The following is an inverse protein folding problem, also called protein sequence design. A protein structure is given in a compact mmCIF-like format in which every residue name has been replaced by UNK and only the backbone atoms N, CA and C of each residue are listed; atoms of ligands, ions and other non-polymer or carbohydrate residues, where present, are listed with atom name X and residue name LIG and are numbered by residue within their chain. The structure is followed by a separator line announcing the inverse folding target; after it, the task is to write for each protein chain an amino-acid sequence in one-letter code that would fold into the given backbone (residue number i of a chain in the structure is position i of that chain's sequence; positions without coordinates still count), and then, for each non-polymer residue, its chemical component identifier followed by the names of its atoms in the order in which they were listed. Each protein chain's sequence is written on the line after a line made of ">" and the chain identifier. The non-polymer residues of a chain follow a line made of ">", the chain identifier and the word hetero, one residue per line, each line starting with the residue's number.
data_IF_031463380958
#
_entry.id   IF_031463380958
#
_cell.length_a   1.000
_cell.length_b   1.000
_cell.length_c   1.000
_cell.angle_alpha   90.00
_cell.angle_beta   90.00
_cell.angle_gamma   90.00
#
_symmetry.space_group_name_H-M   'P 1'
#
loop_
_entity.id
_entity.type
_entity.pdbx_description
1 polymer ?
#
# COMPACT_ATOMS: atom_id res chain seq x y z
N UNK A 1 16.81 -4.06 15.83
CA UNK A 1 17.94 -4.43 15.50
C UNK A 1 17.98 -4.64 14.16
N UNK A 2 17.98 -4.20 13.24
CA UNK A 2 17.92 -4.76 11.42
C UNK A 2 19.39 -5.29 11.19
N UNK A 3 19.25 -5.95 9.99
CA UNK A 3 20.58 -6.48 9.27
C UNK A 3 20.76 -5.47 7.99
N UNK A 4 22.21 -5.50 7.56
CA UNK A 4 21.93 -4.78 5.91
C UNK A 4 22.50 -6.31 4.97
N UNK A 5 21.57 -6.09 3.81
CA UNK A 5 21.68 -7.46 2.74
C UNK A 5 23.13 -7.48 2.46
N UNK A 6 24.06 -8.30 2.56
CA UNK A 6 24.91 -8.46 2.26
C UNK A 6 25.94 -8.06 0.36
N UNK A 7 24.97 -8.03 -0.50
CA UNK A 7 24.81 -7.44 -1.66
C UNK A 7 24.60 -6.16 -1.88
N UNK A 8 23.58 -5.47 -1.54
CA UNK A 8 23.20 -4.31 -1.67
C UNK A 8 22.93 -3.05 -0.52
N UNK A 9 23.37 -3.70 0.74
CA UNK A 9 23.94 -2.63 1.78
C UNK A 9 22.45 -2.26 2.37
N UNK A 10 21.29 -2.91 1.62
CA UNK A 10 19.99 -2.45 2.07
C UNK A 10 19.40 -2.79 3.42
N UNK A 11 19.07 -1.99 4.36
CA UNK A 11 18.69 -2.47 5.79
C UNK A 11 17.17 -3.13 5.53
N UNK A 12 17.14 -4.30 6.36
CA UNK A 12 16.07 -4.99 6.70
C UNK A 12 15.74 -4.55 8.03
N UNK A 13 14.50 -4.95 8.78
CA UNK A 13 13.89 -4.77 9.69
C UNK A 13 14.16 -6.14 11.20
N UNK A 14 14.46 -7.19 10.00
CA UNK A 14 14.61 -8.42 10.89
C UNK A 14 15.46 -9.24 9.91
N UNK A 15 15.98 -11.08 10.51
CA UNK A 15 16.44 -11.40 9.82
C UNK A 15 15.69 -12.37 8.48
N UNK A 16 14.30 -13.08 9.30
CA UNK A 16 13.26 -13.44 8.02
C UNK A 16 13.52 -12.47 6.92
N UNK A 17 13.05 -11.23 7.03
CA UNK A 17 12.40 -10.01 5.72
C UNK A 17 13.83 -9.75 5.09
N UNK A 18 15.06 -9.87 5.70
CA UNK A 18 16.62 -10.47 5.06
C UNK A 18 16.50 -11.48 3.99
N UNK A 19 16.27 -12.63 4.67
CA UNK A 19 15.97 -13.41 4.16
C UNK A 19 15.25 -13.61 2.54
N UNK A 20 13.84 -13.26 3.02
CA UNK A 20 13.07 -12.92 1.76
C UNK A 20 13.53 -12.17 0.77
N UNK A 21 14.24 -10.98 1.02
CA UNK A 21 14.67 -9.85 -0.02
C UNK A 21 16.12 -10.63 -0.80
N UNK A 22 16.58 -11.51 -0.42
CA UNK A 22 17.81 -12.43 -1.27
C UNK A 22 17.32 -12.89 -1.65
N UNK A 23 16.34 -14.46 -1.29
CA UNK A 23 15.71 -14.78 -2.15
C UNK A 23 14.93 -14.84 -3.44
N UNK A 24 13.84 -13.35 -3.10
CA UNK A 24 13.19 -12.48 -4.40
C UNK A 24 13.79 -12.28 -5.18
N UNK A 25 15.06 -11.55 -5.08
CA UNK A 25 15.59 -10.63 -5.90
C UNK A 25 16.47 -11.73 -6.26
N UNK A 26 16.96 -12.47 -5.90
CA UNK A 26 17.55 -14.25 -7.29
C UNK A 26 16.66 -14.31 -7.61
N UNK A 27 15.70 -15.03 -7.26
CA UNK A 27 14.48 -15.19 -8.36
C UNK A 27 13.98 -14.71 -9.44
N UNK A 28 13.96 -13.31 -9.20
CA UNK A 28 14.04 -12.44 -10.17
C UNK A 28 14.67 -12.05 -11.28
N UNK A 29 16.35 -12.77 -11.30
CA UNK A 29 17.00 -12.72 -12.00
C UNK A 29 18.18 -11.97 -11.31
N UNK A 30 18.19 -11.60 -10.32
CA UNK A 30 19.79 -10.52 -9.95
C UNK A 30 21.26 -11.83 -9.89
N UNK A 31 22.09 -12.00 -10.58
CA UNK A 31 23.10 -12.44 -10.37
C UNK A 31 23.57 -12.49 -8.96
N UNK A 32 24.02 -11.20 -8.75
CA UNK A 32 24.72 -11.56 -7.74
C UNK A 32 24.18 -11.47 -6.33
N UNK A 33 22.92 -11.41 -5.95
CA UNK A 33 21.83 -11.86 -5.22
C UNK A 33 22.24 -13.83 -5.17
N UNK A 34 22.04 -14.19 -6.50
CA UNK A 34 21.65 -15.56 -7.09
C UNK A 34 23.19 -16.30 -6.18
N UNK A 35 24.60 -15.98 -6.68
CA UNK A 35 25.71 -16.24 -6.53
C UNK A 35 25.87 -16.15 -5.29
N UNK A 36 25.46 -15.28 -4.47
CA UNK A 36 25.94 -14.98 -2.99
C UNK A 36 25.03 -15.55 -2.19
N UNK A 37 24.04 -16.38 -2.42
CA UNK A 37 23.09 -17.66 -1.65
C UNK A 37 23.84 -19.15 -2.20
N UNK A 38 24.00 -18.97 -3.64
CA UNK A 38 24.72 -20.28 -4.09
C UNK A 38 25.93 -20.71 -3.23
N UNK A 39 26.85 -19.68 -2.69
CA UNK A 39 28.37 -19.83 -1.95
C UNK A 39 27.63 -19.81 -0.45
N UNK A 40 27.05 -19.19 0.02
CA UNK A 40 27.03 -19.12 1.43
C UNK A 40 25.34 -19.87 1.98
N UNK A 41 24.28 -20.06 1.19
CA UNK A 41 23.01 -21.16 1.86
C UNK A 41 23.09 -21.90 0.68
N UNK A 42 23.67 -22.92 0.29
CA UNK A 42 23.56 -23.57 -0.76
C UNK A 42 22.11 -24.64 -0.53
N UNK A 43 21.18 -25.22 -1.77
CA UNK A 43 19.73 -25.23 -1.52
C UNK A 43 18.90 -24.41 -1.23
N UNK A 44 19.35 -23.04 -0.77
CA UNK A 44 18.20 -21.79 -0.17
C UNK A 44 16.92 -21.59 -0.87
N UNK A 45 16.83 -22.42 -2.54
CA UNK A 45 15.52 -22.72 -3.12
C UNK A 45 14.43 -23.39 -2.27
N UNK A 46 15.10 -24.54 -1.85
CA UNK A 46 14.18 -25.79 -1.14
C UNK A 46 13.63 -25.12 0.39
N UNK A 47 14.29 -24.09 0.64
CA UNK A 47 14.68 -24.18 2.25
C UNK A 47 13.69 -23.16 2.87
N UNK A 48 12.83 -23.09 3.75
CA UNK A 48 11.95 -22.46 4.40
C UNK A 48 12.57 -20.65 4.84
N UNK A 49 11.69 -19.71 4.83
CA UNK A 49 12.06 -18.42 5.01
C UNK A 49 13.11 -18.63 6.43
N UNK A 50 12.47 -18.91 7.67
CA UNK A 50 12.80 -19.53 9.17
C UNK A 50 14.58 -20.28 9.05
N UNK A 51 14.22 -21.33 7.81
CA UNK A 51 15.84 -22.03 7.94
C UNK A 51 16.93 -21.27 7.14
N UNK A 52 16.32 -20.10 6.13
CA UNK A 52 17.11 -19.77 5.24
C UNK A 52 17.49 -18.31 6.33
N UNK A 53 16.83 -17.35 6.85
CA UNK A 53 16.75 -16.52 8.01
C UNK A 53 17.77 -16.47 8.98
N UNK A 54 18.06 -17.92 9.59
CA UNK A 54 18.91 -18.55 10.44
C UNK A 54 20.43 -18.56 9.82
N UNK A 55 20.53 -19.00 8.53
CA UNK A 55 21.87 -19.09 7.98
C UNK A 55 22.52 -17.75 7.71
N UNK A 56 21.89 -16.44 6.95
CA UNK A 56 21.71 -15.72 6.45
C UNK A 56 22.59 -14.58 7.44
N UNK A 57 21.52 -14.53 8.80
CA UNK A 57 22.02 -14.39 9.97
C UNK A 57 23.16 -13.98 10.34
N UNK A 58 24.18 -15.27 10.35
CA UNK A 58 25.40 -15.46 10.46
C UNK A 58 26.56 -14.37 9.63
N UNK A 59 25.99 -14.04 8.32
CA UNK A 59 26.71 -13.44 7.37
C UNK A 59 26.23 -11.82 7.39
N UNK A 60 25.00 -11.60 7.89
CA UNK A 60 24.78 -10.17 8.05
C UNK A 60 25.42 -9.25 8.85
N UNK A 61 25.51 -8.24 8.57
CA UNK A 61 25.91 -6.82 9.30
C UNK A 61 24.80 -6.88 10.28
N UNK A 62 24.36 -6.64 11.82
CA UNK A 62 23.81 -5.77 12.23
C UNK A 62 23.89 -4.17 12.17
N UNK A 63 22.70 -3.74 11.83
CA UNK A 63 22.53 -2.31 11.67
C UNK A 63 21.24 -1.88 12.25
N UNK A 64 21.77 -0.49 12.70
CA UNK A 64 20.36 0.25 13.17
C UNK A 64 19.24 0.28 11.95
N UNK A 65 18.21 -0.26 12.56
CA UNK A 65 16.51 0.14 11.28
C UNK A 65 15.97 1.33 12.27
N UNK A 66 15.96 2.64 11.22
CA UNK A 66 14.93 3.77 11.58
C UNK A 66 13.38 3.56 11.48
N UNK A 67 12.65 2.43 12.88
CA UNK A 67 11.76 3.24 12.30
C UNK A 67 10.91 4.57 12.34
N UNK A 68 10.42 4.78 10.94
CA UNK A 68 10.38 5.86 11.13
C UNK A 68 8.66 6.08 10.75
N UNK A 69 7.66 5.17 11.65
CA UNK A 69 6.53 5.52 11.50
C UNK A 69 6.17 4.90 12.80
N UNK A 70 6.62 4.79 14.04
CA UNK A 70 6.36 4.44 15.11
C UNK A 70 5.48 5.79 15.62
N UNK A 71 5.21 6.72 14.92
CA UNK A 71 4.86 8.12 15.29
C UNK A 71 2.96 7.92 14.60
N UNK A 72 2.46 7.21 14.31
CA UNK A 72 1.44 6.71 13.34
C UNK A 72 0.45 5.92 14.09
N UNK A 73 0.84 4.93 15.21
CA UNK A 73 -0.22 4.25 15.62
C UNK A 73 -0.08 3.88 17.28
N UNK A 74 0.76 4.93 17.87
CA UNK A 74 0.68 4.80 19.51
C UNK A 74 0.07 5.95 19.94
N UNK A 75 -1.33 6.68 19.60
CA UNK A 75 -2.57 7.21 20.17
C UNK A 75 -3.65 7.07 19.88
N UNK A 76 -4.51 5.75 20.36
CA UNK A 76 -6.51 6.05 20.32
C UNK A 76 -5.96 6.66 21.65
N UNK A 77 -5.69 7.10 22.36
CA UNK A 77 -6.69 7.09 23.75
C UNK A 77 -7.33 8.39 23.23
N UNK A 78 -8.90 7.86 23.21
CA UNK A 78 -10.29 9.19 23.18
C UNK A 78 -10.09 9.63 24.63
N UNK A 79 -9.34 10.63 24.93
CA UNK A 79 -9.44 11.86 25.99
C UNK A 79 -8.69 13.09 25.82
N UNK A 80 -9.18 13.33 24.07
CA UNK A 80 -8.96 15.00 24.01
C UNK A 80 -9.65 15.28 23.02
N UNK A 81 -10.07 16.92 23.04
CA UNK A 81 -11.38 17.66 22.96
C UNK A 81 -11.42 17.02 21.33
N UNK A 82 -12.77 17.04 20.78
CA UNK A 82 -13.09 16.18 19.54
C UNK A 82 -12.44 16.52 18.61
N UNK A 83 -11.60 16.02 17.84
CA UNK A 83 -10.77 16.73 16.42
C UNK A 83 -12.03 16.97 15.75
N UNK A 84 -13.29 16.93 15.48
CA UNK A 84 -14.18 17.38 14.75
C UNK A 84 -14.66 19.10 14.68
N UNK A 85 -14.36 19.94 15.45
CA UNK A 85 -14.37 21.10 15.45
C UNK A 85 -13.61 22.21 14.88
N UNK A 86 -12.11 21.46 14.72
CA UNK A 86 -11.69 22.27 14.08
C UNK A 86 -11.94 21.98 12.09
N UNK A 87 -11.72 20.53 12.10
CA UNK A 87 -12.39 20.06 10.33
C UNK A 87 -13.50 20.60 9.82
N UNK A 88 -14.53 21.30 10.90
CA UNK A 88 -16.17 21.44 10.75
C UNK A 88 -15.62 22.91 10.24
N UNK A 89 -14.95 23.84 10.80
CA UNK A 89 -14.77 25.23 10.63
C UNK A 89 -13.75 25.39 9.01
N UNK A 90 -12.61 24.67 8.55
CA UNK A 90 -12.16 24.75 7.86
C UNK A 90 -12.44 23.84 6.49
N UNK A 91 -13.51 23.06 6.97
CA UNK A 91 -14.23 22.45 5.68
C UNK A 91 -15.60 23.12 5.48
N UNK A 92 -16.04 24.02 6.56
CA UNK A 92 -17.15 25.30 6.10
C UNK A 92 -16.23 26.23 5.47
N UNK A 93 -15.13 26.74 5.95
CA UNK A 93 -14.58 27.76 5.06
C UNK A 93 -13.96 27.27 3.68
N UNK A 94 -13.32 25.83 3.56
CA UNK A 94 -12.69 25.41 2.11
C UNK A 94 -14.76 25.31 1.52
N UNK A 95 -15.55 25.41 1.86
CA UNK A 95 -16.85 25.22 0.77
C UNK A 95 -17.33 26.68 0.99
N UNK A 96 -17.25 27.82 1.17
CA UNK A 96 -17.27 28.76 1.06
C UNK A 96 -16.50 29.82 -0.05
N UNK A 97 -14.84 29.11 0.19
CA UNK A 97 -14.43 29.74 -0.70
C UNK A 97 -14.24 28.49 -2.40
N UNK A 98 -14.43 26.99 -2.15
CA UNK A 98 -14.40 26.46 -3.01
C UNK A 98 -15.63 26.70 -4.37
N UNK A 99 -17.23 27.09 -3.29
CA UNK A 99 -18.30 27.20 -4.26
C UNK A 99 -17.87 28.55 -5.00
N UNK A 100 -16.69 28.67 -5.72
CA UNK A 100 -16.49 29.79 -6.47
C UNK A 100 -14.89 29.78 -7.32
N UNK A 101 -14.48 28.21 -7.16
CA UNK A 101 -13.24 27.93 -7.50
C UNK A 101 -13.09 26.84 -8.44
N UNK A 102 -13.89 26.24 -8.72
CA UNK A 102 -14.48 25.31 -10.15
C UNK A 102 -14.23 25.91 -11.10
N UNK A 103 -13.94 27.13 -11.73
CA UNK A 103 -14.31 28.02 -12.95
C UNK A 103 -12.48 28.38 -12.86
N UNK A 104 -11.62 28.09 -12.39
CA UNK A 104 -10.35 28.58 -12.39
C UNK A 104 -9.05 27.77 -12.51
N UNK A 105 -9.37 26.39 -13.23
CA UNK A 105 -8.11 25.37 -13.40
C UNK A 105 -8.40 24.56 -14.81
N UNK A 106 -9.98 24.80 -15.25
CA UNK A 106 -10.19 24.39 -16.91
C UNK A 106 -9.45 24.87 -17.67
N UNK A 107 -7.80 25.28 -18.06
CA UNK A 107 -7.44 25.31 -19.54
C UNK A 107 -8.40 24.65 -20.28
N UNK A 108 -9.67 25.41 -21.02
CA UNK A 108 -10.53 24.81 -21.59
C UNK A 108 -10.42 23.64 -21.67
N UNK A 109 -10.72 22.44 -21.28
CA UNK A 109 -11.63 21.34 -21.55
C UNK A 109 -11.58 20.99 -22.92
N UNK A 110 -11.15 20.45 -23.74
CA UNK A 110 -11.37 20.83 -25.21
C UNK A 110 -12.79 19.64 -25.53
N UNK A 111 -13.63 19.59 -26.09
CA UNK A 111 -14.89 19.46 -26.36
C UNK A 111 -15.21 17.61 -26.16
N UNK A 112 -13.81 17.10 -27.17
CA UNK A 112 -13.51 15.84 -26.74
C UNK A 112 -13.01 15.21 -24.76
N UNK A 113 -12.37 16.32 -24.75
CA UNK A 113 -12.31 15.83 -23.40
C UNK A 113 -13.36 15.78 -22.21
N UNK A 114 -14.07 16.76 -22.65
CA UNK A 114 -15.43 16.58 -21.95
C UNK A 114 -16.29 15.31 -22.01
N UNK A 115 -16.22 14.95 -23.39
CA UNK A 115 -16.95 13.87 -23.83
C UNK A 115 -16.50 12.43 -23.15
N UNK A 116 -15.10 12.68 -23.31
CA UNK A 116 -13.93 11.34 -22.28
C UNK A 116 -14.46 10.96 -20.98
N UNK A 117 -14.48 12.33 -20.41
CA UNK A 117 -15.28 12.58 -19.01
C UNK A 117 -16.82 11.67 -18.59
N UNK A 118 -17.83 12.65 -19.52
CA UNK A 118 -18.85 12.24 -19.20
C UNK A 118 -19.52 10.52 -19.60
N UNK A 119 -18.65 9.85 -20.80
CA UNK A 119 -18.56 8.53 -21.15
C UNK A 119 -18.27 7.78 -19.86
N UNK A 120 -17.15 8.08 -19.02
CA UNK A 120 -16.38 7.34 -18.31
C UNK A 120 -17.30 7.32 -16.71
N UNK A 121 -18.24 8.48 -16.46
CA UNK A 121 -18.79 8.78 -15.31
C UNK A 121 -20.40 7.91 -15.88
N UNK A 122 -20.47 7.64 -17.13
CA UNK A 122 -21.91 6.52 -17.61
C UNK A 122 -21.33 5.34 -17.19
N UNK A 123 -20.04 4.98 -17.54
CA UNK A 123 -19.68 3.22 -17.36
C UNK A 123 -19.64 2.92 -16.11
N UNK A 124 -19.50 4.19 -14.70
CA UNK A 124 -19.06 3.85 -13.45
C UNK A 124 -20.61 3.99 -13.30
N UNK A 125 -21.79 4.45 -13.34
CA UNK A 125 -23.08 4.51 -12.89
C UNK A 125 -24.07 2.95 -13.67
N UNK A 126 -23.79 2.57 -14.53
CA UNK A 126 -23.85 1.65 -15.29
C UNK A 126 -23.24 0.48 -14.33
N UNK A 127 -22.28 0.45 -14.16
CA UNK A 127 -22.05 -0.49 -13.07
C UNK A 127 -21.97 -0.48 -11.61
N UNK A 128 -22.31 0.32 -11.12
CA UNK A 128 -23.18 0.74 -9.91
C UNK A 128 -24.54 0.54 -10.04
N UNK A 129 -25.38 0.54 -10.86
CA UNK A 129 -26.68 0.10 -11.36
C UNK A 129 -27.68 -1.27 -11.78
N UNK A 130 -26.15 -1.49 -12.50
CA UNK A 130 -26.23 -3.35 -12.47
C UNK A 130 -26.14 -4.05 -11.03
N UNK A 131 -25.21 -3.94 -10.22
CA UNK A 131 -24.74 -4.35 -8.78
C UNK A 131 -25.74 -4.13 -8.19
N UNK A 132 -26.49 -3.10 -8.22
CA UNK A 132 -28.00 -2.46 -6.92
C UNK A 132 -29.14 -3.61 -7.58
N UNK A 133 -29.30 -3.63 -9.18
CA UNK A 133 -30.22 -4.71 -8.96
C UNK A 133 -29.97 -6.13 -8.94
N UNK A 134 -29.06 -6.68 -8.93
CA UNK A 134 -28.37 -8.18 -8.04
C UNK A 134 -28.68 -8.23 -6.88
N UNK A 135 -29.03 -7.02 -5.85
CA UNK A 135 -29.39 -7.17 -4.41
C UNK A 135 -31.10 -7.14 -4.55
N UNK A 136 -31.70 -6.82 -5.52
CA UNK A 136 -33.57 -6.77 -5.31
C UNK A 136 -34.77 -7.73 -5.77
N UNK A 137 -33.99 -9.04 -6.52
CA UNK A 137 -34.14 -9.80 -6.70
C UNK A 137 -34.75 -11.55 -6.03
N UNK A 138 -34.25 -10.97 -4.73
CA UNK A 138 -34.30 -12.02 -3.54
C UNK A 138 -35.44 -12.01 -2.82
N UNK A 139 -36.16 -11.06 -2.76
CA UNK A 139 -37.66 -11.33 -1.53
C UNK A 139 -38.81 -11.28 -1.97
N UNK A 140 -39.33 -11.96 -3.03
CA UNK A 140 -40.98 -12.37 -3.35
C UNK A 140 -40.95 -14.03 -3.49
N UNK A 141 -40.78 -14.71 -2.65
CA UNK A 141 -41.15 -15.98 -2.08
C UNK A 141 -41.80 -16.22 -1.48
N UNK A 142 -41.91 -15.54 0.14
CA UNK A 142 -42.78 -16.30 0.92
C UNK A 142 -44.16 -16.30 1.27
N UNK A 143 -44.70 -17.02 0.63
CA UNK A 143 -46.37 -17.14 0.80
C UNK A 143 -46.32 -18.80 1.72
N UNK A 144 -46.95 -18.58 2.66
CA UNK A 144 -47.83 -20.30 3.48
C UNK A 144 -49.10 -20.14 3.07
#
# INVERSE_FOLDING_TARGET
>A
MGYACPVCETPHPDAEHLANHLAFTAMLGDDDHEAWLDEHAPGWREDGEDELAARVEEYASEVGFPQVFDDTTHDHDHDGPQGGDLFEDELERANTRGRGSTAGGAGALDGEAQQILQEAQQMTRQMLDDESDEESDGDDDARP
#
